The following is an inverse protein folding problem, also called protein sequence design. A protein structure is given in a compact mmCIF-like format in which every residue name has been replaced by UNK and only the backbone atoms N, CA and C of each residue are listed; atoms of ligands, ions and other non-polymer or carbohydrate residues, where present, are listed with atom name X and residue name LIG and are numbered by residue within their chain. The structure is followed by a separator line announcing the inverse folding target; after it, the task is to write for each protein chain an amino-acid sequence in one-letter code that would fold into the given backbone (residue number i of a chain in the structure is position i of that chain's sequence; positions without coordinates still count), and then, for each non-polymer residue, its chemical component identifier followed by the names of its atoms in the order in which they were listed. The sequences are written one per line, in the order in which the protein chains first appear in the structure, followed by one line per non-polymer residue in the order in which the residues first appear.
data_IF_676727760278
#
_entry.id   IF_676727760278
#
_cell.length_a   1.000
_cell.length_b   1.000
_cell.length_c   1.000
_cell.angle_alpha   90.00
_cell.angle_beta   90.00
_cell.angle_gamma   90.00
#
_symmetry.space_group_name_H-M   'P 1'
#
loop_
_entity.id
_entity.type
_entity.pdbx_description
1 polymer ?
#
# COMPACT_ATOMS: atom_id res chain seq x y z
N UNK A 1 13.20 -22.90 -12.37
CA UNK A 1 12.89 -21.18 -11.73
C UNK A 1 12.55 -21.03 -10.59
N UNK A 2 12.95 -19.85 -9.91
CA UNK A 2 12.30 -19.74 -8.80
C UNK A 2 11.11 -18.55 -9.40
N UNK A 3 10.33 -18.48 -8.58
CA UNK A 3 9.36 -17.51 -9.09
C UNK A 3 10.33 -16.21 -8.32
N UNK A 4 9.53 -15.33 -9.37
CA UNK A 4 9.61 -13.86 -8.93
C UNK A 4 9.38 -13.46 -7.84
N UNK A 5 10.26 -13.02 -7.34
CA UNK A 5 9.83 -12.63 -6.29
C UNK A 5 8.95 -10.89 -6.50
N UNK A 6 8.14 -11.55 -6.00
CA UNK A 6 7.18 -10.53 -6.35
C UNK A 6 6.93 -9.00 -6.97
N UNK A 7 6.86 -8.26 -7.82
CA UNK A 7 6.50 -7.42 -7.79
C UNK A 7 6.50 -6.36 -6.39
N UNK A 8 5.86 -6.94 -5.54
CA UNK A 8 5.80 -6.12 -3.93
C UNK A 8 6.98 -6.23 -3.49
N UNK A 9 8.06 -7.54 -3.08
CA UNK A 9 8.91 -7.48 -3.05
C UNK A 9 10.15 -6.55 -3.42
N UNK A 10 9.95 -6.61 -4.80
CA UNK A 10 11.32 -5.09 -5.02
C UNK A 10 10.53 -4.21 -5.11
N UNK A 11 9.32 -3.98 -5.16
CA UNK A 11 8.77 -2.27 -4.54
C UNK A 11 8.85 -2.09 -3.25
N UNK A 12 9.18 -2.88 -2.02
CA UNK A 12 9.15 -2.61 -0.95
C UNK A 12 10.75 -2.52 -0.66
N UNK A 13 11.62 -2.91 -1.48
CA UNK A 13 13.18 -2.58 -1.20
C UNK A 13 13.48 -1.07 -1.89
N UNK A 14 12.50 -0.70 -2.90
CA UNK A 14 12.20 0.67 -3.59
C UNK A 14 11.60 1.83 -3.05
N UNK A 15 11.10 1.27 -2.02
CA UNK A 15 9.89 1.72 -1.23
C UNK A 15 10.07 3.24 -0.96
N UNK A 16 9.25 4.42 -1.79
CA UNK A 16 9.39 5.69 -1.64
C UNK A 16 8.79 5.83 0.44
N UNK A 17 7.25 5.82 -0.08
CA UNK A 17 6.18 5.78 0.78
C UNK A 17 5.12 5.14 0.91
N UNK A 18 4.52 5.19 1.83
CA UNK A 18 3.17 4.53 1.89
C UNK A 18 1.90 5.02 2.23
N UNK A 19 0.83 4.25 1.18
CA UNK A 19 0.07 4.91 1.06
C UNK A 19 -1.20 3.85 1.44
N UNK A 20 -2.29 4.59 2.12
CA UNK A 20 -3.39 3.68 2.53
C UNK A 20 -4.60 4.29 2.03
N UNK A 21 -5.45 3.54 0.77
CA UNK A 21 -6.25 3.67 0.35
C UNK A 21 -7.97 3.40 0.42
N UNK A 22 -9.20 4.13 0.20
CA UNK A 22 -10.06 3.47 0.61
C UNK A 22 -11.38 4.43 -0.30
N UNK A 23 -12.43 3.32 -0.96
CA UNK A 23 -13.08 3.87 -1.48
C UNK A 23 -13.66 2.89 -2.60
N UNK A 24 -14.64 2.49 -3.22
CA UNK A 24 -14.33 1.82 -4.60
C UNK A 24 -14.53 2.22 -5.83
N UNK A 25 -14.56 3.54 -5.84
CA UNK A 25 -13.82 4.19 -7.15
C UNK A 25 -12.99 5.49 -6.64
N UNK A 26 -12.28 5.41 -8.06
CA UNK A 26 -11.12 6.47 -8.04
C UNK A 26 -11.41 8.08 -7.07
N UNK A 27 -12.90 7.94 -8.11
CA UNK A 27 -13.15 9.43 -7.80
C UNK A 27 -14.19 9.89 -5.87
N UNK A 28 -13.90 8.83 -5.30
CA UNK A 28 -14.39 8.31 -4.04
C UNK A 28 -13.17 8.08 -3.43
N UNK A 29 -12.52 7.88 -3.39
CA UNK A 29 -10.82 6.95 -2.95
C UNK A 29 -10.84 8.32 -2.21
N UNK A 30 -10.24 7.89 -1.10
CA UNK A 30 -9.40 8.91 -0.12
C UNK A 30 -7.77 8.00 -0.50
N UNK A 31 -6.53 8.85 0.11
CA UNK A 31 -5.88 8.81 0.37
C UNK A 31 -5.06 9.15 1.15
N UNK A 32 -4.10 8.06 2.30
CA UNK A 32 -3.10 9.12 3.32
C UNK A 32 -2.04 8.46 3.06
N UNK A 33 -0.62 9.03 3.42
CA UNK A 33 0.83 9.09 2.99
C UNK A 33 1.06 8.55 4.26
N UNK A 34 1.89 7.20 4.61
CA UNK A 34 2.64 7.26 6.18
C UNK A 34 4.14 7.03 5.14
N UNK A 35 4.84 6.98 6.38
CA UNK A 35 6.69 6.96 5.98
C UNK A 35 7.21 5.67 6.27
N UNK A 36 6.21 4.31 6.80
CA UNK A 36 6.66 3.13 7.06
C UNK A 36 4.87 2.36 6.90
N UNK A 37 5.66 1.39 6.53
CA UNK A 37 4.09 0.31 6.26
C UNK A 37 3.28 -0.15 7.49
N UNK A 38 3.71 -0.28 9.06
CA UNK A 38 3.39 -0.18 9.67
C UNK A 38 2.51 1.16 10.24
N UNK A 39 2.51 2.08 9.81
CA UNK A 39 1.86 2.82 10.21
C UNK A 39 0.80 3.01 9.50
N UNK A 40 0.54 2.54 8.04
CA UNK A 40 -0.36 2.40 6.95
C UNK A 40 -1.28 1.20 7.49
N UNK A 41 -0.69 0.26 7.90
CA UNK A 41 -1.38 -1.21 8.34
C UNK A 41 -2.00 -0.32 9.51
N UNK A 42 -1.47 0.30 10.64
CA UNK A 42 -2.24 0.72 11.62
C UNK A 42 -3.75 1.72 11.43
N UNK A 43 -3.53 2.36 10.45
CA UNK A 43 -4.19 2.95 9.98
C UNK A 43 -5.96 2.64 9.77
N UNK A 44 -5.34 1.34 8.92
CA UNK A 44 -6.44 0.53 7.93
C UNK A 44 -7.19 -0.36 9.28
N UNK A 45 -5.96 -0.80 10.37
CA UNK A 45 -6.98 -1.42 11.34
C UNK A 45 -7.50 -0.88 12.31
N UNK A 46 -7.48 0.50 12.63
CA UNK A 46 -7.87 1.42 13.43
C UNK A 46 -9.34 1.11 12.76
N UNK A 47 -9.97 1.32 11.56
CA UNK A 47 -10.90 1.49 10.42
C UNK A 47 -11.51 -0.20 11.05
N UNK A 48 -10.78 -1.12 10.63
CA UNK A 48 -11.04 -2.35 11.05
C UNK A 48 -12.60 -3.19 10.15
N UNK A 49 -12.46 -2.68 8.89
CA UNK A 49 -13.44 -3.61 7.97
C UNK A 49 -12.43 -3.85 6.85
N UNK A 50 -11.39 -4.33 7.10
CA UNK A 50 -10.38 -4.84 5.81
C UNK A 50 -10.96 -4.45 4.63
N UNK A 51 -11.19 -2.77 4.25
CA UNK A 51 -10.90 -2.37 3.01
C UNK A 51 -10.50 -1.37 2.62
N UNK A 52 -9.53 -1.25 3.68
CA UNK A 52 -8.58 -0.27 3.42
C UNK A 52 -7.37 -0.99 2.75
N UNK A 53 -7.15 -0.66 1.12
CA UNK A 53 -6.03 -0.70 0.76
C UNK A 53 -4.91 -0.18 0.85
N UNK A 54 -3.54 -1.40 1.09
CA UNK A 54 -2.01 -0.96 1.65
C UNK A 54 -1.31 -0.69 0.35
N UNK A 55 -0.69 0.11 -0.12
CA UNK A 55 0.10 0.18 -1.40
C UNK A 55 1.31 1.13 -0.91
N UNK A 56 2.51 0.49 -1.95
CA UNK A 56 3.99 1.03 -1.68
C UNK A 56 3.98 1.97 -2.54
N UNK A 57 4.63 3.17 -2.85
CA UNK A 57 5.05 4.14 -4.31
C UNK A 57 6.27 3.79 -3.78
N UNK A 58 6.70 3.92 -4.93
CA UNK A 58 8.22 3.85 -4.97
C UNK A 58 9.00 4.82 -6.16
N UNK A 59 10.44 4.56 -5.52
CA UNK A 59 10.89 5.79 -6.00
C UNK A 59 11.76 6.02 -7.17
N UNK A 60 10.76 4.76 -7.80
CA UNK A 60 10.91 4.30 -9.37
C UNK A 60 9.74 5.14 -9.98
N UNK A 61 8.70 5.65 -9.37
CA UNK A 61 7.52 5.94 -9.80
C UNK A 61 6.41 4.83 -9.86
N UNK A 62 6.75 3.97 -9.51
CA UNK A 62 5.67 2.86 -9.39
C UNK A 62 4.53 2.70 -8.23
N UNK A 63 3.42 2.03 -8.17
CA UNK A 63 2.78 1.82 -6.79
C UNK A 63 2.21 0.40 -6.98
N UNK A 64 2.85 -0.51 -5.96
CA UNK A 64 1.90 -1.70 -5.94
C UNK A 64 1.20 -1.89 -4.39
N UNK A 65 0.13 -3.01 -4.61
CA UNK A 65 -0.76 -3.27 -3.70
C UNK A 65 -0.09 -4.30 -3.43
N UNK A 66 -0.29 -4.20 -1.86
CA UNK A 66 0.90 -5.23 -0.64
C UNK A 66 -0.43 -6.16 -0.31
N UNK A 67 -1.45 -5.49 0.68
CA UNK A 67 -2.50 -5.60 1.06
C UNK A 67 -3.09 -5.20 1.54
N UNK A 68 -4.93 -5.78 2.23
CA UNK A 68 -5.81 -5.23 2.93
C UNK A 68 -5.35 -4.91 4.40
N UNK A 69 -5.98 -3.77 4.96
CA UNK A 69 -5.92 -3.79 6.33
C UNK A 69 -7.47 -3.53 6.83
#
# INVERSE_FOLDING_TARGET
MKPVKTHEEVSLKNAAHFVAARGRTPATRTREQFATLPEAQAFGAAIGDGRTMIYVDTTLGLSAHITNA
#
